data_IF_934535326554
#
_entry.id   IF_934535326554
#
_cell.length_a   1.000
_cell.length_b   1.000
_cell.length_c   1.000
_cell.angle_alpha   90.00
_cell.angle_beta   90.00
_cell.angle_gamma   90.00
#
_symmetry.space_group_name_H-M   'P 1'
#
loop_
_entity.id
_entity.type
_entity.pdbx_description
1 polymer ?
#
# COMPACT_ATOMS: atom_id res chain seq x y z
N UNK A 1 -31.70 3.43 7.08
CA UNK A 1 -31.54 4.08 6.63
C UNK A 1 -29.24 3.61 6.31
N UNK A 2 -28.86 4.20 5.46
CA UNK A 2 -27.53 4.27 4.96
C UNK A 2 -26.87 4.21 6.24
N UNK A 3 -25.61 3.63 6.40
CA UNK A 3 -24.86 4.03 7.52
C UNK A 3 -23.93 5.33 6.74
N UNK A 4 -23.73 6.32 7.88
CA UNK A 4 -23.16 7.38 7.21
C UNK A 4 -22.10 7.48 7.56
N UNK A 5 -21.22 6.70 7.79
CA UNK A 5 -19.49 6.44 7.59
C UNK A 5 -19.80 5.86 6.18
N UNK A 6 -20.43 4.99 5.37
CA UNK A 6 -20.50 4.61 4.01
C UNK A 6 -20.67 6.12 3.38
N UNK A 7 -21.54 7.09 3.70
CA UNK A 7 -21.81 8.16 2.78
C UNK A 7 -20.59 8.87 2.67
N UNK A 8 -19.82 9.26 3.88
CA UNK A 8 -18.57 9.65 4.18
C UNK A 8 -17.75 9.35 3.57
N UNK A 9 -17.69 8.13 3.29
CA UNK A 9 -16.24 6.95 2.30
C UNK A 9 -16.99 7.55 0.91
N UNK A 10 -17.88 7.20 0.52
CA UNK A 10 -18.31 7.51 -0.89
C UNK A 10 -18.27 9.00 -1.39
N UNK A 11 -18.28 9.93 -0.51
CA UNK A 11 -18.13 11.62 -0.84
C UNK A 11 -16.42 11.72 -1.05
N UNK A 12 -15.75 11.27 0.17
CA UNK A 12 -14.30 10.91 0.13
C UNK A 12 -13.34 10.59 -1.30
N UNK A 13 -13.82 8.97 -1.46
CA UNK A 13 -13.41 8.56 -2.94
C UNK A 13 -13.63 9.49 -3.41
N UNK A 14 -15.10 9.69 -4.03
CA UNK A 14 -15.69 10.82 -5.50
C UNK A 14 -14.63 12.21 -5.08
N UNK A 15 -14.94 13.03 -4.24
CA UNK A 15 -14.76 14.21 -4.29
C UNK A 15 -12.87 14.06 -4.33
N UNK A 16 -12.54 13.74 -3.53
CA UNK A 16 -11.13 13.87 -2.73
C UNK A 16 -9.94 13.16 -3.68
N UNK A 17 -10.53 11.61 -3.36
CA UNK A 17 -9.57 10.58 -4.01
C UNK A 17 -9.23 10.91 -5.82
N UNK A 18 -10.35 10.51 -6.46
CA UNK A 18 -10.41 10.75 -7.51
C UNK A 18 -10.94 12.24 -8.17
N UNK A 19 -11.39 13.12 -7.25
CA UNK A 19 -11.61 14.38 -8.02
C UNK A 19 -12.62 14.31 -9.18
N UNK A 20 -13.52 13.60 -9.58
CA UNK A 20 -14.24 13.51 -10.14
C UNK A 20 -15.22 14.52 -10.66
N UNK A 21 -14.62 15.09 -12.16
CA UNK A 21 -15.28 15.92 -12.52
C UNK A 21 -16.91 16.05 -13.12
N UNK A 22 -17.64 17.02 -13.10
CA UNK A 22 -18.52 17.53 -14.28
C UNK A 22 -18.89 16.40 -16.19
N UNK A 23 -19.14 15.37 -16.09
CA UNK A 23 -19.08 15.13 -17.42
C UNK A 23 -18.07 13.87 -17.52
N UNK A 24 -17.08 13.83 -16.29
CA UNK A 24 -16.60 12.94 -16.44
C UNK A 24 -17.08 10.80 -16.26
N UNK A 25 -16.48 10.13 -16.47
CA UNK A 25 -17.02 8.61 -16.65
C UNK A 25 -15.96 7.79 -15.66
N UNK A 26 -16.62 7.66 -14.60
CA UNK A 26 -16.07 6.62 -13.15
C UNK A 26 -16.64 5.19 -13.85
N UNK A 27 -15.32 4.65 -13.76
CA UNK A 27 -15.84 3.40 -13.29
C UNK A 27 -15.16 2.64 -11.88
N UNK A 28 -16.74 2.02 -11.60
CA UNK A 28 -17.05 1.41 -9.64
C UNK A 28 -16.38 -0.07 -10.04
N UNK A 29 -15.62 -0.84 -9.39
CA UNK A 29 -15.48 -1.70 -9.67
C UNK A 29 -14.95 -2.83 -8.26
N UNK A 30 -16.34 -3.61 -8.17
CA UNK A 30 -16.28 -4.12 -6.72
C UNK A 30 -16.05 -5.64 -7.48
N UNK A 31 -15.30 -6.20 -5.96
CA UNK A 31 -14.88 -7.56 -6.17
C UNK A 31 -15.46 -8.19 -4.40
N UNK A 32 -16.14 -8.80 -4.42
CA UNK A 32 -17.53 -8.82 -3.14
C UNK A 32 -18.39 -8.03 -3.26
N UNK A 33 -19.66 -8.44 -3.19
CA UNK A 33 -20.58 -7.50 -3.79
C UNK A 33 -21.20 -6.54 -2.71
N UNK A 34 -20.58 -5.54 -2.24
CA UNK A 34 -20.83 -4.38 -1.35
C UNK A 34 -22.07 -3.69 -2.10
N UNK A 35 -23.35 -3.97 -1.61
CA UNK A 35 -24.48 -2.77 -2.51
C UNK A 35 -24.61 -1.85 -1.50
N UNK A 36 -24.27 -1.33 -0.81
CA UNK A 36 -24.45 0.02 0.14
C UNK A 36 -23.55 0.89 0.29
N UNK A 37 -21.86 1.01 -0.64
CA UNK A 37 -21.54 1.17 -0.77
C UNK A 37 -21.51 1.91 -2.36
N UNK A 38 -21.36 0.69 -2.64
CA UNK A 38 -21.58 0.66 -4.66
C UNK A 38 -22.93 1.92 -4.56
N UNK A 39 -23.94 1.49 -4.28
CA UNK A 39 -24.83 2.67 -4.40
C UNK A 39 -24.51 3.97 -3.96
N UNK A 40 -24.16 4.31 -2.88
CA UNK A 40 -23.57 5.51 -2.40
C UNK A 40 -22.23 6.30 -3.28
N UNK A 41 -21.48 5.40 -3.72
CA UNK A 41 -20.48 5.85 -5.07
C UNK A 41 -21.36 6.61 -6.33
N UNK A 42 -22.49 5.79 -6.49
CA UNK A 42 -23.11 5.84 -7.62
C UNK A 42 -24.10 7.23 -7.55
N UNK A 43 -24.59 7.65 -6.15
CA UNK A 43 -25.22 8.84 -6.04
C UNK A 43 -24.17 9.70 -5.83
N UNK A 44 -22.79 10.06 -5.37
CA UNK A 44 -22.13 10.82 -5.06
C UNK A 44 -21.58 11.14 -6.13
N UNK A 45 -21.38 10.18 -7.27
CA UNK A 45 -20.79 10.21 -8.83
C UNK A 45 -21.92 11.54 -9.20
N UNK A 46 -23.03 11.39 -9.51
CA UNK A 46 -24.04 11.81 -9.72
C UNK A 46 -24.10 12.81 -9.39
N UNK A 47 -23.75 13.75 -8.10
CA UNK A 47 -23.99 15.00 -7.52
C UNK A 47 -22.69 15.75 -7.81
N UNK A 48 -21.60 14.97 -8.28
CA UNK A 48 -20.67 15.47 -9.22
C UNK A 48 -21.15 15.64 -10.40
N UNK A 49 -21.86 16.09 -10.67
CA UNK A 49 -22.47 15.43 -12.37
C UNK A 49 -21.45 14.51 -13.56
N UNK A 50 -20.75 13.60 -12.68
CA UNK A 50 -20.26 12.67 -13.58
C UNK A 50 -21.30 11.03 -14.21
N UNK A 51 -20.45 10.38 -14.90
CA UNK A 51 -21.23 9.30 -14.73
C UNK A 51 -20.75 7.93 -14.72
N UNK A 52 -21.43 7.45 -14.04
CA UNK A 52 -20.55 6.21 -13.19
C UNK A 52 -21.15 4.98 -13.79
N UNK A 53 -19.86 3.99 -14.20
CA UNK A 53 -20.29 3.24 -14.83
C UNK A 53 -20.02 1.54 -13.56
N UNK A 54 -20.70 0.73 -13.37
CA UNK A 54 -20.21 -0.36 -12.48
C UNK A 54 -20.17 -1.84 -13.04
N UNK A 55 -19.09 -2.35 -12.61
CA UNK A 55 -18.60 -3.79 -12.67
C UNK A 55 -18.68 -4.78 -11.19
N UNK A 56 -19.35 -5.59 -11.38
CA UNK A 56 -19.45 -6.44 -9.83
C UNK A 56 -19.01 -7.60 -10.26
N UNK A 57 -17.82 -8.05 -9.69
CA UNK A 57 -16.87 -9.60 -9.56
C UNK A 57 -17.06 -10.07 -8.16
N UNK A 58 -17.29 -11.57 -8.34
CA UNK A 58 -16.98 -11.97 -7.49
C UNK A 58 -15.79 -13.17 -7.62
N UNK A 59 -15.30 -12.98 -6.13
CA UNK A 59 -13.94 -13.54 -5.75
C UNK A 59 -14.31 -15.05 -6.16
N UNK A 60 -14.86 -15.70 -5.69
CA UNK A 60 -15.28 -17.27 -6.08
C UNK A 60 -15.18 -17.59 -7.27
N UNK A 61 -15.99 -16.97 -8.17
CA UNK A 61 -15.77 -17.06 -9.82
C UNK A 61 -14.64 -16.62 -10.55
N UNK A 62 -14.35 -15.96 -10.45
CA UNK A 62 -12.40 -15.41 -10.40
C UNK A 62 -12.30 -16.68 -10.11
N UNK A 63 -11.76 -16.72 -9.67
CA UNK A 63 -11.30 -18.53 -8.87
C UNK A 63 -11.35 -19.15 -9.82
N UNK A 64 -12.65 -19.25 -10.30
CA UNK A 64 -12.99 -20.92 -10.64
C UNK A 64 -12.80 -20.30 -12.24
N UNK A 65 -13.01 -19.47 -12.75
CA UNK A 65 -12.25 -18.99 -14.47
C UNK A 65 -10.37 -19.51 -14.31
N UNK A 66 -10.02 -18.83 -13.28
CA UNK A 66 -8.73 -18.71 -13.13
C UNK A 66 -7.97 -20.53 -13.07
N UNK A 67 -8.71 -21.09 -12.08
CA UNK A 67 -8.43 -22.67 -12.56
C UNK A 67 -8.17 -23.33 -13.97
N UNK A 68 -9.17 -22.81 -14.63
CA UNK A 68 -9.63 -23.26 -16.33
C UNK A 68 -8.76 -22.08 -17.30
N UNK A 69 -8.14 -20.77 -16.44
CA UNK A 69 -7.43 -20.72 -17.09
C UNK A 69 -6.29 -20.22 -18.62
N UNK A 70 -7.23 -20.03 -19.88
CA UNK A 70 -6.44 -19.94 -21.43
C UNK A 70 -6.05 -18.98 -21.93
N UNK A 71 -4.68 -18.52 -22.26
CA UNK A 71 -4.18 -17.33 -22.22
C UNK A 71 -4.83 -16.46 -24.07
N UNK A 72 -5.64 -17.37 -24.68
CA UNK A 72 -6.67 -16.99 -25.35
C UNK A 72 -7.63 -16.37 -25.16
N UNK A 73 -8.27 -16.89 -24.26
CA UNK A 73 -9.22 -16.70 -23.28
C UNK A 73 -9.15 -15.05 -21.86
N UNK A 74 -8.32 -15.42 -21.40
CA UNK A 74 -7.27 -14.35 -20.70
C UNK A 74 -7.62 -12.88 -21.89
N UNK A 75 -6.83 -13.14 -22.69
CA UNK A 75 -6.61 -12.13 -23.20
C UNK A 75 -7.25 -11.32 -23.97
N UNK A 76 -8.66 -11.86 -24.53
CA UNK A 76 -10.17 -11.67 -24.73
C UNK A 76 -11.04 -11.13 -23.57
N UNK A 77 -10.85 -10.94 -22.11
CA UNK A 77 -11.35 -10.60 -21.37
C UNK A 77 -10.59 -9.47 -21.06
N UNK A 78 -9.02 -9.00 -21.25
CA UNK A 78 -8.14 -8.01 -21.34
C UNK A 78 -8.83 -7.19 -22.28
N UNK A 79 -8.56 -7.77 -23.50
CA UNK A 79 -8.75 -6.52 -24.69
C UNK A 79 -10.74 -6.19 -23.88
N UNK A 80 -11.54 -6.81 -23.62
CA UNK A 80 -12.75 -6.28 -23.05
C UNK A 80 -12.81 -5.11 -22.31
N UNK A 81 -12.39 -5.75 -20.88
CA UNK A 81 -12.32 -4.84 -19.81
C UNK A 81 -11.35 -3.69 -20.15
N UNK A 82 -10.01 -4.20 -20.84
CA UNK A 82 -9.55 -2.54 -21.19
C UNK A 82 -9.90 -1.72 -22.34
N UNK A 83 -11.01 -2.44 -23.06
CA UNK A 83 -11.73 -1.42 -24.04
C UNK A 83 -12.90 -0.23 -23.34
N UNK A 84 -13.73 -0.95 -22.22
CA UNK A 84 -14.14 -0.19 -20.93
C UNK A 84 -13.35 0.92 -20.65
N UNK A 85 -12.35 0.60 -19.93
CA UNK A 85 -11.37 1.26 -19.21
C UNK A 85 -11.10 2.38 -19.74
N UNK A 86 -10.13 2.00 -20.72
CA UNK A 86 -10.16 3.29 -22.04
C UNK A 86 -11.00 4.39 -22.24
N UNK A 87 -12.35 3.86 -21.66
CA UNK A 87 -13.02 5.14 -22.19
C UNK A 87 -13.91 5.51 -20.87
N UNK A 88 -13.01 5.59 -19.66
CA UNK A 88 -13.17 6.29 -18.46
C UNK A 88 -11.91 6.84 -18.15
N UNK A 89 -12.45 8.27 -17.33
CA UNK A 89 -11.28 9.21 -17.10
C UNK A 89 -11.17 8.81 -15.51
N UNK A 90 -12.10 8.20 -14.67
CA UNK A 90 -11.58 7.87 -13.33
C UNK A 90 -11.76 6.05 -12.89
N UNK A 91 -11.10 5.51 -11.86
CA UNK A 91 -11.27 4.33 -11.51
C UNK A 91 -11.26 3.99 -10.10
N UNK A 92 -12.68 3.75 -9.42
CA UNK A 92 -12.45 3.07 -8.21
C UNK A 92 -12.89 1.44 -7.97
N UNK A 93 -11.62 0.97 -6.90
CA UNK A 93 -11.25 -0.47 -7.11
C UNK A 93 -11.81 -0.90 -5.97
N UNK A 94 -12.90 -1.79 -5.64
CA UNK A 94 -13.66 -1.74 -3.96
C UNK A 94 -12.77 -3.38 -4.07
N UNK A 95 -12.34 -4.05 -3.18
CA UNK A 95 -11.51 -4.97 -2.75
C UNK A 95 -12.55 -5.76 -1.21
N UNK A 96 -13.94 -6.33 -1.38
CA UNK A 96 -14.27 -6.53 -0.47
C UNK A 96 -14.47 -8.56 -0.50
N UNK A 97 -13.31 -8.80 -0.63
CA UNK A 97 -13.78 -10.69 -0.29
C UNK A 97 -13.83 -10.64 1.29
N UNK A 98 -14.00 -12.18 0.92
CA UNK A 98 -14.66 -12.68 2.48
C UNK A 98 -13.37 -13.85 3.12
N UNK A 99 -12.64 -13.63 2.16
CA UNK A 99 -11.30 -14.97 2.15
C UNK A 99 -9.79 -14.16 1.59
N UNK A 100 -8.95 -13.75 2.19
CA UNK A 100 -7.73 -13.43 1.56
C UNK A 100 -7.16 -14.61 0.44
N UNK A 101 -7.00 -15.81 1.16
CA UNK A 101 -6.51 -17.15 0.26
C UNK A 101 -7.37 -17.47 -0.44
N UNK A 102 -8.14 -16.79 -1.28
CA UNK A 102 -9.62 -17.28 -2.73
C UNK A 102 -8.96 -17.84 -3.53
N UNK A 103 -7.49 -17.23 -3.88
CA UNK A 103 -7.00 -18.17 -4.86
C UNK A 103 -5.87 -19.35 -4.69
N UNK A 104 -5.63 -19.62 -3.29
CA UNK A 104 -4.18 -20.13 -2.51
C UNK A 104 -3.86 -21.79 -3.82
N UNK A 105 -5.17 -22.18 -3.97
CA UNK A 105 -5.22 -23.57 -4.84
C UNK A 105 -4.63 -23.33 -6.28
N UNK A 106 -4.52 -22.39 -6.99
CA UNK A 106 -4.44 -21.65 -8.40
C UNK A 106 -3.39 -22.11 -8.56
N UNK A 107 -3.15 -22.79 -9.55
CA UNK A 107 -1.53 -23.07 -9.82
C UNK A 107 -0.65 -22.32 -10.62
N UNK A 108 0.16 -21.69 -10.32
CA UNK A 108 1.36 -21.15 -10.41
C UNK A 108 1.78 -20.44 -12.16
N UNK A 109 1.23 -21.39 -13.29
CA UNK A 109 1.17 -21.62 -14.51
C UNK A 109 -0.12 -20.18 -14.78
N UNK A 110 -1.20 -20.90 -13.87
CA UNK A 110 -2.68 -19.91 -14.33
C UNK A 110 -2.11 -18.59 -13.91
N UNK A 111 -1.97 -18.27 -12.69
CA UNK A 111 -1.49 -16.90 -11.86
C UNK A 111 -0.76 -16.59 -13.45
N UNK A 112 0.30 -17.00 -13.60
CA UNK A 112 1.01 -16.48 -14.83
C UNK A 112 0.03 -15.64 -15.81
N UNK A 113 -0.97 -16.67 -16.56
CA UNK A 113 -1.55 -16.22 -16.98
C UNK A 113 -2.60 -14.86 -16.90
N UNK A 114 -2.93 -14.78 -15.89
CA UNK A 114 -3.92 -13.91 -15.49
C UNK A 114 -2.85 -12.23 -15.10
N UNK A 115 -1.75 -12.56 -14.67
CA UNK A 115 -0.61 -11.54 -14.30
C UNK A 115 -0.66 -11.14 -15.76
N UNK A 116 0.19 -11.69 -17.14
CA UNK A 116 0.63 -11.28 -18.35
C UNK A 116 -0.57 -11.01 -19.49
N UNK A 117 -1.87 -10.94 -18.28
CA UNK A 117 -3.45 -10.36 -19.33
C UNK A 117 -4.36 -9.72 -18.75
N UNK A 118 -5.18 -9.57 -17.64
CA UNK A 118 -5.61 -8.88 -16.74
C UNK A 118 -5.05 -8.08 -16.26
N UNK A 119 -3.98 -8.54 -15.23
CA UNK A 119 -2.69 -7.86 -14.38
C UNK A 119 -2.43 -6.90 -15.30
N UNK A 120 -1.90 -6.99 -16.16
CA UNK A 120 -0.47 -6.21 -17.12
C UNK A 120 -1.60 -5.21 -17.69
N UNK A 121 -3.18 -5.23 -18.22
CA UNK A 121 -4.08 -4.45 -18.52
C UNK A 121 -3.79 -3.66 -17.72
N UNK A 122 -4.49 -4.20 -16.27
CA UNK A 122 -4.65 -2.74 -15.06
C UNK A 122 -3.28 -1.80 -15.31
N UNK A 123 -2.13 -2.42 -15.03
CA UNK A 123 -0.68 -1.59 -15.04
C UNK A 123 -0.85 -0.86 -16.24
N UNK A 124 -1.20 -1.01 -17.89
CA UNK A 124 -1.30 -0.30 -18.59
C UNK A 124 -2.00 0.65 -19.24
N UNK A 125 -2.96 0.72 -18.65
CA UNK A 125 -4.40 1.22 -18.30
C UNK A 125 -4.94 2.07 -17.57
N UNK A 126 -5.43 1.01 -16.37
CA UNK A 126 -6.00 1.63 -14.89
C UNK A 126 -5.32 2.70 -14.34
N UNK A 127 -3.71 2.53 -13.98
CA UNK A 127 -2.90 3.08 -13.61
C UNK A 127 -2.18 4.29 -14.33
N UNK A 128 -2.11 4.39 -15.73
CA UNK A 128 -1.85 5.18 -16.88
C UNK A 128 -2.21 6.16 -16.87
N UNK A 129 -3.54 5.64 -17.32
CA UNK A 129 -4.71 6.78 -18.19
C UNK A 129 -5.90 6.99 -17.51
N UNK A 130 -5.75 6.48 -16.10
CA UNK A 130 -7.24 7.28 -15.20
C UNK A 130 -6.84 7.76 -14.22
N UNK A 131 -7.74 8.58 -13.38
CA UNK A 131 -7.58 8.85 -11.87
C UNK A 131 -8.35 7.53 -11.19
N UNK A 132 -7.47 7.13 -10.50
CA UNK A 132 -7.50 6.02 -9.37
C UNK A 132 -7.28 6.02 -8.22
N UNK A 133 -8.20 5.20 -7.26
CA UNK A 133 -8.13 4.41 -5.90
C UNK A 133 -8.91 3.52 -6.01
N UNK A 134 -7.89 2.58 -4.95
CA UNK A 134 -8.11 1.27 -4.65
C UNK A 134 -8.33 1.22 -3.11
N UNK A 135 -9.26 0.75 -2.76
CA UNK A 135 -9.35 0.71 -1.56
C UNK A 135 -10.03 -1.15 -0.96
N UNK A 136 -9.81 -1.72 0.18
CA UNK A 136 -10.18 -3.04 0.92
C UNK A 136 -11.96 -2.41 1.11
N UNK A 137 -12.86 -3.30 1.51
CA UNK A 137 -13.37 -3.13 2.45
C UNK A 137 -13.72 -4.05 3.63
N UNK A 138 -14.36 -3.80 4.97
CA UNK A 138 -14.04 -4.30 6.03
C UNK A 138 -14.79 -5.65 5.84
N UNK A 139 -14.35 -7.05 6.14
CA UNK A 139 -15.06 -8.34 6.40
C UNK A 139 -14.80 -8.80 7.45
N UNK A 140 -15.30 -10.19 7.65
CA UNK A 140 -14.81 -10.90 9.14
C UNK A 140 -13.87 -11.56 8.86
N UNK A 141 -13.19 -11.82 7.45
CA UNK A 141 -11.84 -12.21 7.63
C UNK A 141 -10.86 -11.44 8.04
N UNK A 142 -10.85 -10.06 6.88
CA UNK A 142 -10.05 -8.98 7.91
C UNK A 142 -10.15 -8.96 9.50
N UNK A 143 -11.43 -8.71 9.90
CA UNK A 143 -11.69 -8.99 11.64
C UNK A 143 -10.74 -10.04 12.30
N UNK A 144 -11.01 -11.04 11.13
CA UNK A 144 -10.24 -12.18 12.35
C UNK A 144 -8.75 -12.01 12.09
N UNK A 145 -7.98 -11.74 11.08
CA UNK A 145 -6.79 -11.39 10.71
C UNK A 145 -6.15 -10.41 11.69
N UNK A 146 -7.10 -9.60 11.66
CA UNK A 146 -6.87 -8.21 12.77
C UNK A 146 -6.81 -8.62 14.05
N UNK A 147 -7.05 -9.47 14.62
CA UNK A 147 -7.85 -10.41 15.93
C UNK A 147 -9.02 -9.29 16.66
N UNK A 148 -9.68 -8.95 15.86
CA UNK A 148 -10.79 -7.93 16.31
C UNK A 148 -12.24 -8.55 16.02
N UNK A 149 -13.11 -8.48 17.07
CA UNK A 149 -14.79 -8.63 16.65
C UNK A 149 -15.18 -7.63 15.25
N UNK A 150 -15.62 -8.26 14.77
CA UNK A 150 -16.10 -7.49 13.41
C UNK A 150 -16.73 -6.57 12.92
N UNK A 151 -17.39 -6.06 14.82
CA UNK A 151 -18.11 -4.81 14.92
C UNK A 151 -16.93 -3.80 15.11
N UNK A 152 -16.02 -4.15 16.06
CA UNK A 152 -15.01 -3.26 16.22
C UNK A 152 -13.86 -3.21 15.26
N UNK A 153 -14.01 -3.85 14.01
CA UNK A 153 -13.06 -4.02 13.06
C UNK A 153 -13.77 -2.91 12.27
N UNK A 154 -15.09 -2.90 12.01
CA UNK A 154 -16.11 -2.31 11.45
C UNK A 154 -15.71 -0.59 11.58
N UNK A 155 -15.82 -0.35 12.83
CA UNK A 155 -15.56 0.49 13.42
C UNK A 155 -14.16 1.37 13.17
N UNK A 156 -13.02 0.81 13.45
CA UNK A 156 -11.71 0.71 13.01
C UNK A 156 -11.27 1.19 11.52
N UNK A 157 -12.03 0.44 11.03
CA UNK A 157 -11.70 0.32 9.37
C UNK A 157 -12.22 1.96 9.00
N UNK A 158 -13.95 2.77 9.25
CA UNK A 158 -14.30 3.42 9.33
C UNK A 158 -13.45 4.43 9.52
N UNK A 159 -12.99 4.17 10.93
CA UNK A 159 -12.22 5.59 11.36
C UNK A 159 -11.22 5.92 10.62
N UNK A 160 -10.11 5.37 10.33
CA UNK A 160 -8.80 5.03 9.14
C UNK A 160 -9.48 5.80 8.19
N UNK A 161 -10.29 4.99 7.27
CA UNK A 161 -10.77 4.88 6.01
C UNK A 161 -11.53 6.33 5.72
N UNK A 162 -11.96 7.00 6.58
CA UNK A 162 -12.65 8.85 6.36
C UNK A 162 -11.66 9.37 7.85
N UNK A 163 -10.71 9.30 7.50
CA UNK A 163 -9.80 9.81 8.06
C UNK A 163 -9.74 11.39 7.24
N UNK A 164 -9.07 12.58 7.93
CA UNK A 164 -9.14 14.02 6.62
C UNK A 164 -7.79 14.21 6.16
N UNK A 165 -8.03 13.17 4.87
CA UNK A 165 -6.84 12.78 4.29
C UNK A 165 -5.97 14.46 3.58
N UNK A 166 -6.78 15.39 3.50
CA UNK A 166 -6.60 16.60 3.43
C UNK A 166 -5.56 17.68 4.36
N UNK A 167 -6.08 17.20 5.42
CA UNK A 167 -5.10 17.42 6.65
C UNK A 167 -4.17 16.62 7.11
N UNK A 168 -3.99 15.59 6.61
CA UNK A 168 -2.99 14.53 6.57
C UNK A 168 -1.67 15.52 5.39
N UNK A 169 -2.28 15.25 3.95
CA UNK A 169 -1.33 15.97 3.04
C UNK A 169 -0.82 17.62 3.33
N UNK A 170 -1.68 18.15 4.26
CA UNK A 170 -0.85 19.65 4.65
C UNK A 170 0.39 19.37 5.41
N UNK A 171 0.10 18.11 6.71
CA UNK A 171 1.21 18.09 7.57
C UNK A 171 2.22 17.11 7.05
N UNK A 172 2.27 16.27 6.20
CA UNK A 172 3.24 15.55 5.15
C UNK A 172 4.20 16.72 4.35
N UNK A 173 3.96 17.67 3.95
CA UNK A 173 4.40 18.62 3.64
C UNK A 173 5.77 19.41 3.82
N UNK A 174 5.78 19.10 5.21
CA UNK A 174 7.35 19.62 6.20
C UNK A 174 8.36 17.78 6.05
N UNK A 175 7.78 16.73 6.00
CA UNK A 175 8.26 16.06 5.95
C UNK A 175 8.91 15.49 4.35
N UNK A 176 7.93 16.26 3.57
CA UNK A 176 8.35 16.12 2.15
C UNK A 176 9.71 16.86 1.79
N UNK A 177 9.22 18.65 1.94
CA UNK A 177 10.54 19.13 1.95
C UNK A 177 11.77 18.29 2.85
N UNK A 178 11.75 18.30 3.76
CA UNK A 178 12.80 17.51 4.40
C UNK A 178 13.35 16.56 4.09
N UNK A 179 13.24 15.42 3.38
CA UNK A 179 13.44 14.03 2.38
C UNK A 179 13.85 14.92 1.64
N UNK A 180 13.34 15.69 0.91
CA UNK A 180 14.00 15.81 -0.81
C UNK A 180 15.43 16.57 -0.62
N UNK A 181 15.70 17.74 1.07
CA UNK A 181 16.63 18.42 0.97
C UNK A 181 18.04 17.68 1.50
N UNK A 182 17.61 15.98 1.81
CA UNK A 182 17.95 15.10 2.73
C UNK A 182 19.28 14.48 1.78
N UNK A 183 20.43 14.20 2.43
CA UNK A 183 21.03 13.10 1.97
C UNK A 183 21.18 12.06 2.24
N UNK A 184 21.58 11.92 3.81
CA UNK A 184 21.90 10.77 4.22
C UNK A 184 20.96 10.16 5.26
N UNK A 185 20.00 9.02 5.37
CA UNK A 185 19.55 8.65 6.73
C UNK A 185 20.48 7.51 7.50
N UNK A 186 19.79 7.84 8.66
CA UNK A 186 20.39 6.51 9.67
C UNK A 186 19.13 6.33 10.64
N UNK A 187 18.71 4.96 10.39
CA UNK A 187 17.64 4.24 11.40
C UNK A 187 18.50 3.05 12.24
N UNK A 188 18.40 3.83 13.83
CA UNK A 188 18.09 2.80 14.61
C UNK A 188 17.12 2.26 15.57
N UNK A 189 17.64 0.89 16.04
CA UNK A 189 16.98 0.44 16.79
C UNK A 189 16.85 -1.22 17.39
N UNK A 190 16.05 -1.75 18.17
CA UNK A 190 16.43 -3.07 18.62
C UNK A 190 17.11 -3.95 17.25
N UNK A 191 18.20 -3.88 17.40
CA UNK A 191 18.52 -5.14 15.69
C UNK A 191 19.11 -4.40 14.88
N UNK A 192 18.55 -3.27 14.69
CA UNK A 192 18.41 -2.35 13.23
C UNK A 192 19.80 -1.45 13.76
N UNK A 193 20.31 -1.06 12.90
CA UNK A 193 21.34 -0.13 12.58
C UNK A 193 22.12 0.15 10.83
N UNK A 194 21.50 0.90 10.37
CA UNK A 194 21.08 0.84 8.97
C UNK A 194 21.48 2.40 8.51
N UNK A 195 22.21 2.54 7.52
CA UNK A 195 22.54 3.74 6.74
C UNK A 195 22.09 3.84 5.41
N UNK A 196 21.80 4.96 4.55
CA UNK A 196 21.74 4.77 3.13
C UNK A 196 21.44 6.51 2.76
N UNK A 197 21.42 6.79 1.24
CA UNK A 197 21.25 7.88 0.94
C UNK A 197 20.01 8.01 0.50
N UNK A 198 19.36 9.12 0.14
CA UNK A 198 17.87 9.41 -0.56
C UNK A 198 18.10 10.82 -1.17
N UNK A 199 19.42 11.30 -1.43
CA UNK A 199 19.53 11.99 -2.43
C UNK A 199 19.04 12.27 -3.85
N UNK A 200 18.60 13.51 -4.21
CA UNK A 200 18.33 13.23 -5.57
C UNK A 200 17.23 12.49 -6.03
N UNK A 201 16.44 11.93 -5.20
CA UNK A 201 15.17 10.96 -5.50
C UNK A 201 13.98 11.69 -4.91
N UNK A 202 13.46 11.92 -5.28
CA UNK A 202 11.61 12.73 -5.28
C UNK A 202 11.25 11.84 -3.60
N UNK A 203 10.47 12.71 -2.94
CA UNK A 203 9.63 12.19 -1.52
C UNK A 203 8.10 12.72 -2.17
N UNK A 204 7.56 11.14 -1.74
CA UNK A 204 6.25 11.81 -2.48
C UNK A 204 5.09 11.35 -1.33
N UNK A 205 4.37 11.75 -1.21
CA UNK A 205 3.00 11.91 -0.17
C UNK A 205 1.87 10.88 -0.85
N UNK A 206 1.94 10.36 0.37
CA UNK A 206 0.52 9.49 0.07
C UNK A 206 -0.63 9.88 0.81
N UNK A 207 -1.56 10.80 0.25
CA UNK A 207 -2.46 11.10 1.03
C UNK A 207 -3.55 10.85 0.87
N UNK A 208 -4.41 9.77 0.67
CA UNK A 208 -5.95 9.27 0.42
C UNK A 208 -5.95 9.49 -1.00
N UNK A 209 -5.11 9.97 -1.94
CA UNK A 209 -5.38 10.11 -3.57
C UNK A 209 -5.08 8.22 -4.32
N UNK A 210 -4.61 7.81 -4.00
CA UNK A 210 -4.50 6.55 -4.94
C UNK A 210 -5.06 5.24 -3.97
N UNK A 211 -4.65 5.24 -2.54
CA UNK A 211 -4.57 4.14 -1.45
C UNK A 211 -5.74 4.49 -0.59
N UNK A 212 -7.03 3.79 -0.08
CA UNK A 212 -7.44 3.88 0.88
C UNK A 212 -7.26 2.86 1.92
N UNK A 213 -7.49 2.63 3.23
CA UNK A 213 -6.65 3.51 3.71
C UNK A 213 -5.14 3.98 3.48
N UNK A 214 -4.83 5.50 3.33
CA UNK A 214 -3.24 5.45 2.89
C UNK A 214 -2.66 6.25 4.10
N UNK A 215 -1.75 7.05 4.50
CA UNK A 215 -0.86 7.16 5.40
C UNK A 215 0.94 7.44 5.35
N UNK A 216 1.10 7.81 4.35
CA UNK A 216 3.20 7.27 4.03
C UNK A 216 3.53 8.64 3.28
N UNK A 217 4.92 9.12 3.57
CA UNK A 217 5.66 9.70 2.63
C UNK A 217 6.63 8.50 2.38
N UNK A 218 6.82 8.24 1.17
CA UNK A 218 8.13 7.29 0.52
C UNK A 218 8.99 7.94 -0.67
N UNK A 219 10.28 7.34 -0.40
CA UNK A 219 10.90 7.55 -1.81
C UNK A 219 11.53 6.47 -1.74
N UNK A 220 12.77 6.35 -2.61
CA UNK A 220 13.90 5.07 -3.12
C UNK A 220 14.64 5.70 -2.70
N UNK A 221 15.87 4.90 -1.57
CA UNK A 221 17.16 4.86 -1.28
C UNK A 221 18.19 5.06 -2.86
N UNK A 222 19.29 5.95 -2.32
CA UNK A 222 19.76 5.48 -3.78
C UNK A 222 20.45 3.95 -3.82
N UNK A 223 20.36 3.58 -4.60
CA UNK A 223 20.35 1.58 -4.87
C UNK A 223 21.62 1.09 -4.28
N UNK A 224 22.48 1.65 -4.43
CA UNK A 224 23.86 1.27 -4.22
C UNK A 224 24.34 1.88 -2.44
N UNK A 225 23.87 2.74 -1.87
CA UNK A 225 24.11 3.30 -0.70
C UNK A 225 23.71 2.63 0.38
N UNK A 226 23.06 1.50 0.71
CA UNK A 226 22.42 1.18 2.20
C UNK A 226 23.43 0.06 2.21
N UNK A 227 24.03 0.20 3.50
CA UNK A 227 25.20 -0.64 4.27
C UNK A 227 24.03 -0.52 5.95
N UNK A 228 24.40 -1.88 6.59
CA UNK A 228 24.28 -2.26 7.90
C UNK A 228 23.13 -3.43 7.93
N UNK A 229 22.72 -3.34 9.02
CA UNK A 229 21.45 -4.77 9.44
C UNK A 229 19.87 -3.75 9.77
N UNK A 230 19.02 -4.51 9.07
CA UNK A 230 17.51 -4.39 9.30
C UNK A 230 16.86 -5.59 9.53
N UNK A 231 15.63 -4.99 11.11
CA UNK A 231 14.99 -6.09 11.33
C UNK A 231 13.77 -5.74 11.02
N UNK A 232 12.73 -6.47 10.85
CA UNK A 232 11.43 -6.62 11.17
C UNK A 232 10.80 -6.59 12.00
N UNK A 233 9.69 -6.11 12.66
CA UNK A 233 9.11 -6.63 13.54
C UNK A 233 7.37 -6.85 13.56
N UNK A 234 7.12 -6.97 12.29
CA UNK A 234 5.74 -7.29 11.60
C UNK A 234 5.44 -8.02 11.10
N UNK A 235 4.14 -9.29 11.39
CA UNK A 235 3.93 -10.33 10.42
C UNK A 235 3.56 -9.59 9.32
N UNK A 236 4.67 -10.51 8.27
CA UNK A 236 4.42 -10.05 6.61
C UNK A 236 3.65 -11.41 5.79
N UNK A 237 2.51 -11.47 5.81
CA UNK A 237 1.79 -12.07 4.37
C UNK A 237 2.41 -12.35 3.38
N UNK A 238 2.76 -12.88 2.22
CA UNK A 238 3.16 -12.88 0.99
C UNK A 238 3.23 -14.61 0.92
N UNK A 239 2.68 -14.39 -0.40
CA UNK A 239 2.34 -16.35 -0.99
C UNK A 239 1.84 -17.01 -0.42
N UNK A 240 1.18 -17.25 0.85
CA UNK A 240 0.75 -18.04 1.48
C UNK A 240 1.24 -18.44 2.76
N UNK A 241 2.54 -18.06 2.88
CA UNK A 241 2.82 -17.66 4.10
C UNK A 241 2.89 -16.59 4.65
N UNK A 242 3.38 -16.30 6.15
CA UNK A 242 3.12 -15.01 6.70
C UNK A 242 5.27 -15.61 7.32
N UNK A 243 5.77 -14.05 6.75
CA UNK A 243 7.49 -14.09 7.33
C UNK A 243 6.80 -13.32 8.79
N UNK A 244 7.98 -13.88 9.68
CA UNK A 244 8.10 -12.79 10.96
C UNK A 244 10.03 -12.96 11.45
N UNK A 245 10.13 -12.05 11.83
CA UNK A 245 11.27 -11.78 12.31
C UNK A 245 12.56 -12.00 11.38
N UNK A 246 11.78 -11.02 10.27
CA UNK A 246 12.65 -10.75 8.96
C UNK A 246 14.34 -9.87 9.09
N UNK A 247 14.97 -10.35 8.89
CA UNK A 247 16.79 -9.60 9.30
C UNK A 247 17.14 -9.69 8.07
N UNK A 248 17.82 -8.60 7.45
CA UNK A 248 18.69 -8.17 6.36
C UNK A 248 20.06 -7.66 6.50
N UNK A 249 20.87 -8.40 6.08
CA UNK A 249 22.22 -7.44 6.18
C UNK A 249 22.34 -6.73 4.89
N UNK A 250 23.00 -5.38 4.75
CA UNK A 250 23.48 -4.96 3.60
C UNK A 250 24.64 -4.56 3.35
N UNK A 251 25.39 -4.30 2.10
CA UNK A 251 26.50 -3.98 1.75
C UNK A 251 26.51 -3.50 0.54
N UNK A 252 26.85 -2.17 0.33
CA UNK A 252 27.09 -1.38 -0.71
C UNK A 252 25.44 -1.40 -1.96
N UNK A 253 24.34 -1.31 -0.90
CA UNK A 253 23.11 -1.55 -2.05
C UNK A 253 22.63 -3.41 -1.67
N UNK A 254 23.63 -4.19 -1.30
CA UNK A 254 22.79 -5.44 -1.96
C UNK A 254 22.09 -5.74 -0.31
N UNK A 255 21.22 -6.73 -0.76
CA UNK A 255 21.35 -7.68 0.73
C UNK A 255 22.10 -8.89 0.30
N UNK A 256 22.67 -9.24 1.71
CA UNK A 256 23.57 -10.05 1.20
C UNK A 256 23.63 -11.16 2.44
N UNK A 257 22.94 -11.01 3.36
CA UNK A 257 22.32 -11.78 4.42
C UNK A 257 20.90 -11.93 4.57
N UNK A 258 20.02 -12.96 4.67
CA UNK A 258 18.45 -12.69 4.66
C UNK A 258 18.37 -13.88 5.78
N UNK A 259 17.68 -13.79 7.16
CA UNK A 259 16.63 -14.47 7.99
C UNK A 259 15.40 -14.14 8.35
N UNK A 260 14.49 -15.33 8.38
CA UNK A 260 13.69 -15.13 9.11
C UNK A 260 12.79 -16.49 9.48
N UNK A 261 11.47 -16.47 10.47
CA UNK A 261 11.35 -17.61 10.50
C UNK A 261 11.41 -18.75 9.89
N UNK A 262 11.33 -18.93 8.45
CA UNK A 262 11.88 -19.26 7.23
C UNK A 262 12.32 -19.31 6.32
N UNK A 263 14.05 -18.65 6.83
CA UNK A 263 15.04 -18.50 6.20
C UNK A 263 15.24 -19.16 4.96
N UNK A 264 15.34 -20.41 4.58
CA UNK A 264 15.37 -21.16 3.01
C UNK A 264 14.41 -20.32 2.19
N UNK A 265 13.22 -20.38 2.77
CA UNK A 265 11.90 -19.75 2.32
C UNK A 265 12.00 -18.09 1.57
N UNK A 266 12.22 -16.97 2.57
CA UNK A 266 12.72 -15.54 2.01
C UNK A 266 13.93 -16.08 1.16
N UNK A 267 14.65 -16.75 1.38
CA UNK A 267 15.92 -16.52 0.40
C UNK A 267 15.65 -16.93 -1.00
N UNK A 268 14.31 -18.01 -1.10
CA UNK A 268 13.81 -17.95 -2.35
C UNK A 268 12.84 -17.27 -3.00
N UNK A 269 12.59 -16.39 -2.02
CA UNK A 269 11.70 -14.74 -2.42
C UNK A 269 12.90 -14.18 -3.08
N UNK A 270 13.82 -13.70 -2.65
CA UNK A 270 14.61 -12.88 -2.76
C UNK A 270 15.34 -13.89 -3.92
N UNK A 271 15.75 -14.68 -4.41
CA UNK A 271 16.54 -15.53 -5.74
C UNK A 271 15.66 -15.49 -7.07
N UNK A 272 14.36 -14.24 -6.78
CA UNK A 272 13.40 -14.29 -7.70
C UNK A 272 13.80 -13.58 -9.23
N UNK A 273 14.97 -12.63 -9.29
CA UNK A 273 15.83 -11.81 -10.12
C UNK A 273 16.87 -11.06 -9.06
N UNK A 274 18.15 -10.44 -10.06
CA UNK A 274 19.08 -9.53 -9.41
C UNK A 274 18.25 -8.36 -8.59
N UNK A 275 17.26 -7.95 -8.90
CA UNK A 275 16.46 -7.00 -8.44
C UNK A 275 16.15 -7.21 -7.14
N UNK A 276 15.58 -8.14 -6.83
CA UNK A 276 15.01 -8.80 -5.81
C UNK A 276 15.94 -8.24 -4.82
N UNK A 277 16.99 -8.66 -4.46
CA UNK A 277 17.85 -8.09 -3.59
C UNK A 277 18.42 -6.82 -3.20
N UNK A 278 17.63 -5.86 -4.15
CA UNK A 278 17.93 -4.46 -3.40
C UNK A 278 16.76 -3.61 -3.57
N UNK A 279 16.43 -2.80 -3.19
CA UNK A 279 15.37 -1.80 -2.56
C UNK A 279 14.84 -0.75 -2.95
N UNK A 280 13.34 -0.95 -3.26
CA UNK A 280 13.10 -0.07 -4.63
C UNK A 280 12.11 1.36 -3.99
N UNK A 281 11.90 1.40 -2.44
CA UNK A 281 11.33 1.89 -1.74
C UNK A 281 11.69 1.97 -0.56
N UNK A 282 11.65 3.21 0.05
CA UNK A 282 11.58 3.22 1.82
C UNK A 282 10.63 4.54 2.16
N UNK A 283 10.08 4.36 3.26
CA UNK A 283 8.80 5.11 3.50
C UNK A 283 8.26 5.77 5.09
N UNK A 284 7.63 6.56 5.24
CA UNK A 284 7.33 6.28 6.40
C UNK A 284 6.24 6.58 6.84
N UNK A 285 5.38 5.82 8.19
CA UNK A 285 4.27 5.61 7.97
C UNK A 285 3.74 6.27 9.23
N UNK A 286 2.33 7.21 8.95
CA UNK A 286 1.78 8.27 10.03
C UNK A 286 0.42 8.10 10.27
N UNK A 287 -0.04 7.12 10.04
CA UNK A 287 -1.89 6.99 9.91
C UNK A 287 -2.32 7.11 11.57
N UNK A 288 -3.14 8.34 11.82
CA UNK A 288 -2.79 7.78 13.43
C UNK A 288 -3.74 7.11 14.38
N UNK A 289 -4.53 5.98 13.35
CA UNK A 289 -5.53 5.32 14.08
C UNK A 289 -4.91 3.80 13.80
N UNK A 290 -3.66 3.79 12.77
CA UNK A 290 -3.19 2.39 12.29
C UNK A 290 -2.15 1.90 13.65
N UNK A 291 -2.43 1.22 14.81
CA UNK A 291 -1.75 1.48 15.91
C UNK A 291 -0.67 -0.14 15.11
N UNK A 292 -1.83 -1.72 15.18
CA UNK A 292 -1.29 -2.67 15.16
C UNK A 292 -1.20 -3.17 13.77
N UNK A 293 -0.41 -4.30 13.83
CA UNK A 293 -0.12 -5.02 12.48
C UNK A 293 -1.63 -5.77 12.22
N UNK A 294 -2.17 -5.88 11.32
CA UNK A 294 -3.57 -6.71 11.05
C UNK A 294 -3.42 -7.79 9.87
N UNK A 295 -2.00 -8.00 8.86
CA UNK A 295 -1.20 -8.79 8.15
C UNK A 295 -2.33 -8.06 6.76
N UNK A 296 -2.82 -7.37 6.80
CA UNK A 296 -2.98 -6.20 5.51
C UNK A 296 -2.14 -5.52 5.29
N UNK A 297 -1.09 -5.55 4.22
CA UNK A 297 0.10 -4.81 3.78
C UNK A 297 -0.38 -3.05 3.66
N UNK A 298 -1.34 -3.03 2.96
CA UNK A 298 -2.12 -1.92 2.88
C UNK A 298 -2.59 -1.02 3.86
N UNK A 299 -2.95 -1.62 4.94
CA UNK A 299 -2.78 -0.94 6.09
C UNK A 299 -1.73 -0.89 6.98
N UNK A 300 -0.73 -2.33 6.85
CA UNK A 300 0.33 -2.30 8.20
C UNK A 300 1.64 -1.49 7.44
N UNK A 301 1.17 -1.00 6.37
CA UNK A 301 2.84 0.47 5.62
C UNK A 301 2.45 1.17 6.01
N UNK A 302 1.13 2.18 6.61
CA UNK A 302 0.64 2.96 7.22
C UNK A 302 0.92 3.47 8.53
N UNK A 303 1.39 2.00 9.60
CA UNK A 303 1.08 2.04 10.83
C UNK A 303 1.89 3.41 11.25
N UNK A 304 1.29 4.20 12.69
CA UNK A 304 2.02 5.32 12.98
C UNK A 304 3.52 4.83 13.58
N UNK A 305 4.22 5.93 13.23
CA UNK A 305 5.19 5.73 14.32
C UNK A 305 6.35 4.52 13.71
N UNK A 306 5.77 3.86 12.80
CA UNK A 306 6.96 2.95 11.99
C UNK A 306 7.07 3.28 10.50
N UNK A 307 8.06 2.28 9.74
CA UNK A 307 9.04 2.67 8.48
C UNK A 307 8.53 1.59 7.86
N UNK A 308 9.22 1.86 6.56
CA UNK A 308 9.09 0.31 5.77
C UNK A 308 10.39 0.08 4.74
N UNK A 309 10.67 -0.61 4.09
CA UNK A 309 11.21 -1.05 3.47
C UNK A 309 10.76 -2.22 1.98
N UNK A 310 11.06 -2.04 1.00
CA UNK A 310 10.73 -3.06 -0.09
C UNK A 310 11.42 -3.12 -0.79
N UNK A 311 11.91 -4.63 -0.97
CA UNK A 311 12.84 -5.46 -1.65
C UNK A 311 11.96 -5.41 -3.22
N UNK A 312 13.10 -4.98 -4.45
CA UNK A 312 12.66 -5.07 -5.79
C UNK A 312 12.34 -3.79 -6.17
N UNK A 313 11.40 -3.50 -7.16
CA UNK A 313 11.01 -2.72 -7.52
C UNK A 313 10.34 -1.63 -7.68
N UNK A 314 11.58 -0.45 -7.97
CA UNK A 314 11.11 0.54 -7.65
C UNK A 314 10.08 1.52 -8.24
N UNK A 315 8.88 2.63 -7.40
CA UNK A 315 8.51 3.29 -8.14
C UNK A 315 8.65 4.43 -9.39
N UNK A 316 8.05 4.79 -10.30
CA UNK A 316 8.71 5.91 -11.36
C UNK A 316 8.71 7.23 -11.26
N UNK A 317 8.05 7.66 -10.09
CA UNK A 317 8.35 8.51 -9.36
C UNK A 317 8.64 8.90 -8.08
N UNK A 318 9.50 7.71 -7.59
CA UNK A 318 11.11 7.89 -6.90
C UNK A 318 12.03 6.95 -7.52
N UNK A 319 12.07 7.23 -8.81
CA UNK A 319 13.14 5.97 -9.55
C UNK A 319 14.36 6.37 -8.69
N UNK A 320 15.39 4.62 -8.44
CA UNK A 320 16.33 4.53 -8.08
C UNK A 320 17.11 3.46 -9.50
N UNK A 321 16.12 2.93 -10.38
CA UNK A 321 16.85 2.51 -11.31
C UNK A 321 16.84 1.14 -10.73
N UNK A 322 16.66 0.61 -9.65
CA UNK A 322 15.89 -0.90 -9.51
C UNK A 322 14.68 -1.15 -10.11
N UNK A 323 15.09 -2.61 -10.66
CA UNK A 323 13.85 -3.30 -11.29
C UNK A 323 14.14 -4.70 -11.38
N UNK A 324 12.94 -4.90 -10.58
CA UNK A 324 12.23 -6.41 -10.28
C UNK A 324 11.09 -7.12 -10.69
N UNK A 325 10.90 -8.17 -10.63
CA UNK A 325 9.29 -8.91 -10.33
C UNK A 325 8.76 -9.05 -9.44
N UNK A 326 9.76 -8.45 -8.27
CA UNK A 326 8.73 -8.09 -7.05
C UNK A 326 8.82 -6.89 -6.54
N UNK A 327 8.05 -6.44 -5.85
CA UNK A 327 7.75 -5.61 -5.11
C UNK A 327 7.18 -5.56 -3.40
N UNK A 328 8.01 -5.70 -2.24
CA UNK A 328 7.78 -6.96 -1.05
C UNK A 328 8.00 -5.61 -0.06
N UNK A 329 6.84 -5.08 0.45
CA UNK A 329 6.60 -3.86 2.03
C UNK A 329 6.58 -4.50 3.07
N UNK A 330 8.07 -4.53 3.69
CA UNK A 330 8.30 -4.78 5.33
C UNK A 330 8.16 -3.74 6.24
N UNK A 331 7.51 -4.13 7.63
CA UNK A 331 7.28 -2.93 7.78
C UNK A 331 8.33 -3.12 9.84
N UNK A 332 8.38 -2.12 9.79
CA UNK A 332 9.33 -1.47 11.34
C UNK A 332 8.75 -0.69 11.87
N UNK A 333 8.12 -1.22 13.06
CA UNK A 333 7.69 -0.10 14.17
C UNK A 333 8.56 0.53 15.09
N UNK A 334 8.95 1.59 15.35
CA UNK A 334 9.69 2.16 16.01
C UNK A 334 9.22 2.70 17.08
N UNK A 335 7.68 2.95 18.00
CA UNK A 335 6.83 3.05 18.90
C UNK A 335 7.69 2.94 20.09
N UNK A 336 7.70 3.13 21.51
CA UNK A 336 8.48 2.76 22.54
C UNK A 336 7.93 1.00 23.02
N UNK A 337 6.83 0.99 22.80
CA UNK A 337 6.09 -0.25 22.80
C UNK A 337 6.42 -1.36 22.22
N UNK A 338 6.88 -0.91 21.18
CA UNK A 338 7.44 -2.13 19.93
C UNK A 338 8.99 -2.40 20.03
N UNK A 339 9.31 -1.56 21.52
CA UNK A 339 11.22 -1.32 21.75
C UNK A 339 11.93 -0.06 21.25
N UNK A 340 11.63 0.48 20.22
CA UNK A 340 11.66 2.14 20.12
C UNK A 340 12.62 2.36 19.26
N UNK A 341 13.21 2.96 18.95
CA UNK A 341 13.62 3.91 17.85
C UNK A 341 14.14 5.45 16.85
N UNK A 342 14.77 5.60 16.46
CA UNK A 342 15.12 6.49 15.74
C UNK A 342 15.74 6.89 14.61
N UNK A 343 15.26 7.69 14.16
CA UNK A 343 15.72 8.01 12.49
C UNK A 343 16.19 10.02 12.68
N UNK A 344 17.79 9.07 11.86
CA UNK A 344 18.15 10.57 11.55
C UNK A 344 18.53 11.03 9.92
N UNK A 345 18.30 12.22 10.01
CA UNK A 345 18.75 12.86 8.42
C UNK A 345 19.77 13.59 8.87
N UNK A 346 20.73 13.42 7.92
CA UNK A 346 22.24 14.26 7.76
C UNK A 346 22.16 14.39 9.32
N UNK A 347 22.67 13.17 9.87
CA UNK A 347 22.89 13.34 11.53
C UNK A 347 22.02 14.13 12.35
N UNK A 348 20.76 14.58 12.06
CA UNK A 348 19.56 15.76 12.56
C UNK A 348 19.07 14.38 13.24
N UNK A 349 18.57 14.13 14.75
CA UNK A 349 17.43 13.37 14.72
C UNK A 349 16.14 13.95 14.78
N UNK A 350 15.41 13.24 13.93
CA UNK A 350 13.77 13.88 13.37
C UNK A 350 12.48 13.07 13.72
N UNK A 351 12.90 11.83 14.06
CA UNK A 351 12.11 10.87 15.07
C UNK A 351 12.58 9.95 15.53
N UNK A 352 11.75 9.86 17.65
CA UNK A 352 12.71 8.99 17.85
C UNK A 352 11.00 8.49 18.91
N UNK A 353 10.88 7.02 19.26
CA UNK A 353 10.15 6.06 19.65
C UNK A 353 8.85 5.98 18.90
N UNK A 354 8.91 6.45 17.67
CA UNK A 354 7.44 6.98 16.59
C UNK A 354 6.63 8.48 16.43
N UNK A 355 8.27 9.20 17.76
CA UNK A 355 7.18 10.63 17.56
C UNK A 355 8.31 11.41 17.02
N UNK A 356 7.90 12.61 16.05
CA UNK A 356 8.55 13.52 15.27
C UNK A 356 9.25 14.47 16.29
N UNK A 357 10.34 15.00 16.32
CA UNK A 357 11.11 15.74 17.52
C UNK A 357 11.11 17.05 16.70
N UNK A 358 11.26 17.46 15.53
CA UNK A 358 11.59 18.39 14.85
C UNK A 358 10.25 19.90 14.99
N UNK A 359 9.82 20.80 15.32
CA UNK A 359 8.77 21.69 15.16
C UNK A 359 8.81 21.65 13.66
N UNK A 360 9.19 21.51 12.54
CA UNK A 360 8.48 21.65 11.54
C UNK A 360 7.79 20.04 11.08
N UNK A 361 7.99 19.39 11.78
CA UNK A 361 7.31 17.89 11.26
C UNK A 361 6.30 17.73 12.99
N UNK A 362 6.10 18.70 13.79
CA UNK A 362 5.34 18.36 14.68
C UNK A 362 3.74 17.92 14.55
N UNK A 363 3.20 18.59 12.98
CA UNK A 363 1.71 18.19 12.92
C UNK A 363 1.66 16.98 12.14
N UNK A 364 2.81 15.91 12.33
CA UNK A 364 2.25 14.54 11.44
C UNK A 364 2.40 13.93 12.79
N UNK A 365 2.94 14.55 13.98
CA UNK A 365 2.61 13.48 15.39
C UNK A 365 0.75 13.06 15.26
N UNK A 366 0.78 12.01 15.92
CA UNK A 366 -0.98 11.26 15.91
C UNK A 366 -1.93 12.46 16.25
N UNK A 367 -1.47 13.08 17.58
CA UNK A 367 -2.45 13.79 18.41
C UNK A 367 -3.19 14.99 17.37
N UNK A 368 -2.07 15.24 16.24
CA UNK A 368 -2.39 16.44 15.80
C UNK A 368 -2.62 16.01 14.13
N UNK A 369 -2.84 14.66 13.93
CA UNK A 369 -3.54 13.96 12.33
C UNK A 369 -5.48 14.00 12.93
N UNK A 370 -5.75 13.83 14.01
CA UNK A 370 -7.49 13.22 14.69
C UNK A 370 -7.96 14.53 14.44
#
# INVERSE_FOLDING_TARGET
MRDARIEKLAHNLINYSVKLGAGEKVLIENFGVQKELVMALVEEAYKAGGFPFVSLKEPQIDRAMMLGADSSQYAKIAEFEGNVMKEMDAYIGLRAGDNINETSDVPADKLKIYGETVGKMHSDIRVKQTKWVVLRYPSSSMAQLAKMSTAGFEDFYFDVCNLDYGKMSDAMDGLVELMNKTDKVHLVGPGTDLTFSIKDIPAIKCAGEMNIPDGEVFTAPVRDSINGTLTYNTPSPYQGFTFENVSFTFKDGKIIEATANDTARINKVLDTDEGARFVGEFAIGVNPFIHEPMQDILFDEKIEGSFHFTPGQCYDEAFNGNQSAIHWDLVNIQRADYGGGEIYFDDVLIRKDGIFVLPELEALNPENLV
#
